data_IF_050887988413
#
_entry.id   IF_050887988413
#
_cell.length_a   1.000
_cell.length_b   1.000
_cell.length_c   1.000
_cell.angle_alpha   90.00
_cell.angle_beta   90.00
_cell.angle_gamma   90.00
#
_symmetry.space_group_name_H-M   'P 1'
#
loop_
_entity.id
_entity.type
_entity.pdbx_description
1 polymer ?
#
# COMPACT_ATOMS: atom_id res chain seq x y z
N UNK A 1 -69.59 8.98 3.12
CA UNK A 1 -68.79 10.18 2.59
C UNK A 1 -67.25 9.21 3.39
N UNK A 2 -66.45 8.58 2.59
CA UNK A 2 -65.14 7.98 3.01
C UNK A 2 -64.00 9.10 2.63
N UNK A 3 -63.21 10.29 3.67
CA UNK A 3 -62.43 10.48 3.01
C UNK A 3 -60.96 10.23 2.96
N UNK A 4 -60.69 10.70 1.45
CA UNK A 4 -59.53 9.95 1.26
C UNK A 4 -58.32 10.18 1.74
N UNK A 5 -57.21 9.15 2.05
CA UNK A 5 -55.96 9.17 3.21
C UNK A 5 -55.11 9.18 1.61
N UNK A 6 -54.50 10.35 2.05
CA UNK A 6 -53.31 11.02 0.91
C UNK A 6 -52.09 9.72 1.61
N UNK A 7 -52.03 9.11 1.04
CA UNK A 7 -50.20 8.20 1.04
C UNK A 7 -49.12 9.01 0.73
N UNK A 8 -48.91 10.15 1.37
CA UNK A 8 -47.62 10.62 1.30
C UNK A 8 -46.63 9.25 1.01
N UNK A 9 -46.07 8.67 0.34
CA UNK A 9 -45.01 8.28 0.23
C UNK A 9 -43.51 8.61 0.67
N UNK A 10 -43.16 8.57 1.38
CA UNK A 10 -41.76 9.26 2.41
C UNK A 10 -40.51 8.69 1.42
N UNK A 11 -40.44 9.49 0.32
CA UNK A 11 -39.26 9.00 -0.97
C UNK A 11 -38.16 9.14 0.50
N UNK A 12 -37.98 8.04 1.01
CA UNK A 12 -36.04 8.04 1.96
C UNK A 12 -34.88 7.71 0.77
N UNK A 13 -34.66 9.00 0.08
CA UNK A 13 -32.98 8.82 0.11
C UNK A 13 -32.56 8.62 0.97
N UNK A 14 -32.02 7.37 0.60
CA UNK A 14 -30.61 6.27 1.11
C UNK A 14 -29.63 7.42 0.35
N UNK A 15 -28.97 8.34 1.66
CA UNK A 15 -27.94 9.07 1.18
C UNK A 15 -27.01 8.00 0.96
N UNK A 16 -26.28 7.11 0.41
CA UNK A 16 -25.66 5.93 0.13
C UNK A 16 -24.18 7.01 0.30
N UNK A 17 -23.65 6.92 1.52
CA UNK A 17 -22.07 7.57 2.03
C UNK A 17 -21.39 6.92 0.89
N UNK A 18 -20.62 8.03 -0.23
CA UNK A 18 -19.95 7.77 -1.47
C UNK A 18 -18.84 7.84 -0.62
N UNK A 19 -18.27 6.84 0.57
CA UNK A 19 -16.54 6.77 0.61
C UNK A 19 -16.23 6.63 -0.63
N UNK A 20 -15.59 8.00 -1.04
CA UNK A 20 -13.99 8.22 -1.37
C UNK A 20 -13.09 7.64 -1.40
N UNK A 21 -13.44 6.49 -1.70
CA UNK A 21 -11.88 5.77 -1.82
C UNK A 21 -10.74 6.89 -1.76
N UNK A 22 -9.73 6.75 -0.86
CA UNK A 22 -8.73 7.86 -0.91
C UNK A 22 -7.94 7.74 -1.89
N UNK A 23 -7.12 8.70 -2.62
CA UNK A 23 -6.54 9.07 -3.02
C UNK A 23 -4.76 9.62 -2.73
N UNK A 24 -3.93 8.48 -3.14
CA UNK A 24 -2.67 8.78 -2.69
C UNK A 24 -1.75 9.83 -3.32
N UNK A 25 -1.77 10.85 -2.70
CA UNK A 25 -1.06 12.25 -3.05
C UNK A 25 1.09 11.99 -3.01
N UNK A 26 0.89 10.89 -4.43
CA UNK A 26 2.15 10.75 -4.52
C UNK A 26 3.86 12.04 -4.87
N UNK A 27 3.08 12.81 -4.79
CA UNK A 27 3.73 14.65 -4.97
C UNK A 27 4.33 14.76 -3.95
N UNK A 28 3.13 14.81 -3.27
CA UNK A 28 3.17 14.93 -1.34
C UNK A 28 4.53 14.39 -0.82
N UNK A 29 4.55 13.09 -1.25
CA UNK A 29 5.23 11.90 -0.54
C UNK A 29 6.93 11.63 -1.45
N UNK A 30 7.04 12.08 -2.61
CA UNK A 30 8.20 11.45 -3.43
C UNK A 30 9.36 11.23 -2.69
N UNK A 31 9.90 12.21 -1.63
CA UNK A 31 11.07 12.13 -0.97
C UNK A 31 10.90 10.77 0.06
N UNK A 32 10.01 10.24 0.45
CA UNK A 32 10.01 9.22 0.98
C UNK A 32 9.90 7.87 0.48
N UNK A 33 9.41 7.46 -1.23
CA UNK A 33 9.77 6.38 -1.99
C UNK A 33 10.78 6.01 -1.86
N UNK A 34 10.66 5.17 -1.81
CA UNK A 34 11.69 4.07 -1.56
C UNK A 34 12.55 3.67 -2.93
N UNK A 35 11.16 3.25 -3.78
CA UNK A 35 11.77 2.42 -4.93
C UNK A 35 10.86 3.29 -6.06
N UNK A 36 11.12 4.19 -6.75
CA UNK A 36 10.54 5.11 -7.34
C UNK A 36 11.03 4.74 -8.94
N UNK A 37 12.34 3.88 -8.92
CA UNK A 37 12.09 3.73 -10.57
C UNK A 37 12.06 2.03 -10.69
N UNK A 38 10.73 1.71 -11.40
CA UNK A 38 10.24 0.71 -11.19
C UNK A 38 10.74 -0.42 -12.72
N UNK A 39 11.09 0.03 -13.39
CA UNK A 39 12.08 -0.65 -14.84
C UNK A 39 13.36 -0.35 -15.22
N UNK A 40 14.43 -0.97 -15.67
CA UNK A 40 15.41 -1.12 -15.99
C UNK A 40 16.14 -0.43 -14.83
N UNK A 41 16.10 -0.73 -13.65
CA UNK A 41 17.24 -0.46 -12.24
C UNK A 41 17.78 -1.62 -12.31
N UNK A 42 18.96 -0.97 -11.72
CA UNK A 42 20.50 -1.88 -11.37
C UNK A 42 19.78 -3.14 -10.40
N UNK A 43 20.11 -4.42 -10.63
CA UNK A 43 19.74 -5.47 -9.87
C UNK A 43 20.61 -5.35 -9.00
N UNK A 44 22.11 -5.43 -9.01
CA UNK A 44 22.51 -5.44 -7.68
C UNK A 44 22.82 -4.52 -6.86
N UNK A 45 22.67 -3.29 -7.08
CA UNK A 45 22.34 -2.44 -6.40
C UNK A 45 20.80 -2.16 -6.01
N UNK A 46 19.65 -2.78 -6.45
CA UNK A 46 18.86 -3.00 -5.78
C UNK A 46 18.37 -3.84 -4.97
N UNK A 47 19.38 -4.81 -4.98
CA UNK A 47 19.23 -6.11 -3.82
C UNK A 47 20.25 -5.29 -2.73
N UNK A 48 21.28 -4.25 -2.56
CA UNK A 48 21.53 -3.76 -1.73
C UNK A 48 21.08 -2.87 -1.04
N UNK A 49 19.91 -2.01 -1.68
CA UNK A 49 18.61 -1.03 -1.10
C UNK A 49 17.93 -1.68 -0.68
N UNK A 50 17.55 -3.00 -0.75
CA UNK A 50 16.63 -3.99 0.33
C UNK A 50 17.26 -4.30 1.79
N UNK A 51 18.46 -4.53 1.28
CA UNK A 51 19.60 -5.38 2.37
C UNK A 51 19.46 -4.09 3.64
N UNK A 52 19.43 -2.99 3.28
CA UNK A 52 19.73 -1.72 3.66
C UNK A 52 18.54 -1.57 4.47
N UNK A 53 17.33 -1.79 4.33
CA UNK A 53 15.70 -1.52 4.66
C UNK A 53 15.82 -2.50 6.27
N UNK A 54 16.50 -3.47 6.28
CA UNK A 54 16.27 -4.81 6.95
C UNK A 54 16.18 -3.49 8.19
N UNK A 55 15.34 -4.32 8.86
CA UNK A 55 14.45 -3.85 10.42
C UNK A 55 14.13 -2.74 10.27
N UNK A 56 13.68 -2.10 9.31
CA UNK A 56 13.27 -0.22 9.27
C UNK A 56 12.03 -0.79 8.31
N UNK A 57 10.80 0.57 9.26
CA UNK A 57 9.38 0.49 9.11
C UNK A 57 9.28 1.12 8.01
N UNK A 58 8.03 0.17 6.79
CA UNK A 58 7.80 1.19 5.49
C UNK A 58 6.15 0.78 5.54
N UNK A 59 5.52 1.97 5.10
CA UNK A 59 4.36 2.13 4.86
C UNK A 59 3.98 1.74 3.08
N UNK A 60 3.30 0.83 2.89
CA UNK A 60 3.06 0.08 1.59
C UNK A 60 1.41 0.37 1.06
N UNK A 61 1.11 1.45 0.33
CA UNK A 61 0.20 1.62 -0.99
C UNK A 61 -0.01 0.45 -1.96
N UNK A 62 -1.08 -0.48 -2.02
CA UNK A 62 -1.41 -1.03 -3.51
C UNK A 62 -2.80 0.12 -3.98
N UNK A 63 -2.11 0.32 -5.15
CA UNK A 63 -2.77 1.63 -5.96
C UNK A 63 -3.29 1.09 -7.03
N UNK A 64 -4.73 1.56 -7.39
CA UNK A 64 -5.21 1.15 -9.18
C UNK A 64 -5.34 2.89 -9.64
N UNK A 65 -4.92 2.35 -10.83
CA UNK A 65 -5.29 3.96 -12.10
C UNK A 65 -4.37 4.23 -11.95
N UNK A 66 -4.81 5.43 -12.98
CA UNK A 66 -3.59 6.66 -13.37
C UNK A 66 -3.66 7.62 -12.23
N UNK A 67 -4.75 7.86 -11.18
CA UNK A 67 -4.93 8.47 -9.95
C UNK A 67 -4.50 8.18 -8.95
N UNK A 68 -3.67 6.69 -8.51
CA UNK A 68 -3.34 6.04 -7.60
C UNK A 68 -4.21 6.06 -6.59
N UNK A 69 -5.49 5.44 -6.97
CA UNK A 69 -6.90 5.39 -6.09
C UNK A 69 -5.93 4.10 -4.87
N UNK A 70 -6.21 4.33 -3.51
CA UNK A 70 -5.50 2.99 -2.49
C UNK A 70 -6.86 2.37 -2.38
N UNK A 71 -6.41 1.19 -3.08
CA UNK A 71 -7.00 -0.39 -2.52
C UNK A 71 -6.60 -0.93 -1.16
N UNK A 72 -5.51 -0.94 -0.94
CA UNK A 72 -5.11 -1.51 0.53
C UNK A 72 -3.65 -0.82 1.17
N UNK A 73 -3.91 -0.42 2.18
CA UNK A 73 -2.42 -0.12 3.31
C UNK A 73 -1.75 -0.91 4.51
N UNK A 74 -0.62 -1.04 4.31
CA UNK A 74 -0.46 -2.10 5.15
C UNK A 74 1.25 -1.01 5.70
N UNK A 75 1.00 -1.27 7.37
CA UNK A 75 2.50 -0.36 7.85
C UNK A 75 3.73 -1.76 8.66
N UNK A 76 4.45 -2.30 8.48
CA UNK A 76 5.60 -3.33 8.81
C UNK A 76 6.74 -3.02 8.58
N UNK A 77 7.54 -4.14 9.07
CA UNK A 77 9.09 -3.94 9.39
C UNK A 77 9.20 -5.04 8.17
N UNK A 78 10.75 -4.39 7.36
CA UNK A 78 11.42 -4.86 6.61
C UNK A 78 11.89 -6.17 7.33
N UNK A 79 11.75 -7.53 6.87
CA UNK A 79 12.86 -8.16 6.72
C UNK A 79 13.64 -8.72 5.90
N UNK A 80 14.91 -9.39 5.38
CA UNK A 80 15.25 -9.88 4.81
C UNK A 80 15.30 -11.14 4.84
N UNK A 81 15.44 -12.49 3.61
CA UNK A 81 15.64 -13.72 3.75
C UNK A 81 17.34 -14.09 3.73
N UNK A 82 18.03 -15.08 4.21
CA UNK A 82 19.22 -15.49 3.94
C UNK A 82 19.97 -15.42 2.27
N UNK A 83 20.91 -15.21 1.72
CA UNK A 83 21.00 -15.12 0.26
C UNK A 83 20.96 -16.11 -0.31
N UNK A 84 20.97 -16.67 0.36
CA UNK A 84 21.27 -18.65 -0.46
C UNK A 84 19.67 -18.99 -0.97
N UNK A 85 18.59 -18.36 -0.74
CA UNK A 85 17.42 -18.86 -1.16
C UNK A 85 16.66 -18.09 -2.59
N UNK A 86 17.29 -17.28 -2.75
CA UNK A 86 16.29 -16.51 -3.82
C UNK A 86 17.48 -16.47 -5.17
N UNK A 87 16.88 -16.54 -6.52
CA UNK A 87 17.65 -15.52 -7.88
C UNK A 87 17.90 -14.25 -7.32
N UNK A 88 18.78 -13.53 -7.81
CA UNK A 88 19.04 -11.92 -8.03
C UNK A 88 18.15 -11.43 -8.02
N UNK A 89 17.22 -11.80 -9.24
CA UNK A 89 16.27 -11.24 -9.97
C UNK A 89 14.83 -11.31 -8.55
N UNK A 90 14.80 -12.12 -8.14
CA UNK A 90 13.28 -12.35 -7.03
C UNK A 90 14.07 -11.27 -5.68
N UNK A 91 15.22 -11.46 -5.79
CA UNK A 91 16.02 -10.80 -3.88
C UNK A 91 15.40 -9.16 -4.76
N UNK A 92 15.94 -8.68 -5.84
CA UNK A 92 16.08 -7.06 -6.38
C UNK A 92 14.01 -6.91 -6.63
N UNK A 93 13.88 -7.64 -6.87
CA UNK A 93 12.11 -7.53 -7.25
C UNK A 93 11.06 -7.83 -5.93
N UNK A 94 10.90 -8.71 -4.81
CA UNK A 94 10.17 -8.72 -3.67
C UNK A 94 11.32 -7.73 -2.25
N UNK A 95 10.22 -7.72 -2.35
CA UNK A 95 10.07 -6.99 -0.73
C UNK A 95 9.13 -7.47 0.53
N UNK A 96 10.11 -7.98 1.75
CA UNK A 96 9.10 -8.74 2.61
C UNK A 96 9.28 -7.84 3.92
N UNK A 97 7.70 -7.88 4.41
CA UNK A 97 7.47 -6.67 5.47
C UNK A 97 6.35 -7.59 6.32
N UNK A 98 6.88 -7.49 7.38
CA UNK A 98 6.02 -8.26 8.71
C UNK A 98 5.35 -7.27 9.45
N UNK A 99 3.79 -7.85 9.22
CA UNK A 99 3.10 -6.97 10.48
C UNK A 99 3.26 -7.34 12.11
N UNK A 100 2.83 -7.26 12.67
CA UNK A 100 2.20 -7.98 14.00
C UNK A 100 0.90 -7.85 14.34
N UNK A 101 -0.23 -8.91 14.37
CA UNK A 101 -1.50 -9.01 14.18
C UNK A 101 -2.07 -8.97 16.15
N UNK A 102 -3.02 -8.75 16.42
CA UNK A 102 -3.48 -8.61 17.78
C UNK A 102 -3.12 -10.45 17.91
N UNK A 103 -2.54 -10.58 19.48
CA UNK A 103 -2.32 -12.10 19.76
C UNK A 103 -1.00 -12.62 19.25
N UNK A 104 -0.38 -11.78 18.95
CA UNK A 104 1.10 -12.33 18.91
C UNK A 104 1.15 -12.78 17.43
N UNK A 105 0.34 -12.65 16.66
CA UNK A 105 0.66 -13.28 15.10
C UNK A 105 1.18 -12.23 14.26
N UNK A 106 2.34 -12.82 12.99
CA UNK A 106 2.69 -12.65 12.51
C UNK A 106 2.20 -12.37 10.84
N UNK A 107 1.88 -11.38 10.27
CA UNK A 107 1.54 -11.68 8.61
C UNK A 107 2.59 -11.24 8.00
N UNK A 108 3.18 -11.83 6.94
CA UNK A 108 3.85 -11.74 5.80
C UNK A 108 3.26 -10.97 4.78
N UNK A 109 3.96 -9.53 4.22
CA UNK A 109 3.54 -9.20 2.47
C UNK A 109 4.66 -9.24 2.11
N UNK A 110 4.27 -9.51 0.55
CA UNK A 110 5.44 -9.83 -0.94
C UNK A 110 5.07 -8.59 -1.78
N UNK A 111 5.39 -7.62 -0.93
CA UNK A 111 4.79 -5.96 -2.78
C UNK A 111 5.99 -6.06 -3.49
N UNK A 112 5.95 -6.11 -4.50
CA UNK A 112 6.72 -5.50 -5.54
C UNK A 112 7.63 -4.53 -5.81
N UNK A 113 8.54 -3.97 -5.54
CA UNK A 113 9.29 -2.84 -5.99
C UNK A 113 9.68 -2.81 -7.30
N UNK A 114 9.59 -3.35 -7.98
CA UNK A 114 9.20 -3.21 -9.80
C UNK A 114 7.85 -3.42 -10.41
N UNK A 115 6.56 -3.02 -9.50
CA UNK A 115 5.37 -3.10 -10.21
C UNK A 115 4.73 -1.61 -9.42
N UNK A 116 4.12 -0.85 -10.37
CA UNK A 116 3.50 0.16 -10.30
C UNK A 116 2.19 0.34 -9.40
N UNK A 117 1.93 -1.10 -8.84
CA UNK A 117 1.00 -0.89 -8.61
C UNK A 117 0.89 -1.05 -6.90
N UNK A 118 1.96 -0.81 -6.36
CA UNK A 118 2.83 -1.00 -5.09
C UNK A 118 3.66 0.62 -4.68
N UNK A 119 3.18 0.83 -3.91
CA UNK A 119 4.20 2.36 -3.56
C UNK A 119 4.46 2.34 -2.14
N UNK A 120 6.13 2.03 -2.15
CA UNK A 120 6.19 1.54 -0.93
C UNK A 120 7.62 2.90 -0.31
N UNK A 121 7.01 3.48 0.93
CA UNK A 121 7.37 4.14 1.55
C UNK A 121 8.39 4.27 2.82
N UNK A 122 9.15 4.88 3.02
CA UNK A 122 9.88 5.13 4.46
C UNK A 122 8.80 5.71 5.47
N UNK A 123 8.34 4.76 6.49
CA UNK A 123 7.26 5.45 7.48
C UNK A 123 7.68 6.85 7.94
N UNK A 124 9.08 6.83 8.44
CA UNK A 124 10.14 7.99 9.16
C UNK A 124 9.71 9.26 8.23
N UNK A 125 9.58 9.44 7.00
CA UNK A 125 9.18 10.38 6.08
C UNK A 125 8.37 10.58 5.74
N UNK A 126 7.20 9.68 5.89
CA UNK A 126 6.11 9.79 4.89
C UNK A 126 5.18 10.71 5.71
N UNK A 127 4.67 12.15 4.53
CA UNK A 127 4.03 12.90 5.32
C UNK A 127 2.55 12.27 5.88
N UNK A 128 1.88 12.63 6.75
CA UNK A 128 0.56 12.01 7.51
C UNK A 128 -0.48 12.98 6.01
N UNK A 129 -1.42 12.27 5.37
CA UNK A 129 -2.77 12.29 4.45
C UNK A 129 -3.76 13.21 5.65
#
# INVERSE_FOLDING_TARGET
>A
MLKKIILAGVLLLTAGSAFSQAVLDVEANKNAELFVVKQGYDVPQRIQEIKALAGQQVTIYQVQGKDNKVKAMYTGVVEVLPDSKLSDKAQASVLIVVTQKEQGMREAHFPLTNDKRYRIYSTAKLQPH
#
